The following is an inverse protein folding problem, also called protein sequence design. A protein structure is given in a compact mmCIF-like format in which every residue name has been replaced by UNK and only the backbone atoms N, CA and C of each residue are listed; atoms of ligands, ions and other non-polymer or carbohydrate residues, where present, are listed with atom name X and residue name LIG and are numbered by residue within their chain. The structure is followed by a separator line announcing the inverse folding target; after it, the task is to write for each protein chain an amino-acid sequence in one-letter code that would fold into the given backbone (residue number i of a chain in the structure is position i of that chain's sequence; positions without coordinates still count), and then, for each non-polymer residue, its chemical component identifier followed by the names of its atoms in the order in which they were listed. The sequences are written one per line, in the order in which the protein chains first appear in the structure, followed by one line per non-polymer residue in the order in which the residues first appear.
data_IF_290496984993
#
_entry.id   IF_290496984993
#
_cell.length_a   1.000
_cell.length_b   1.000
_cell.length_c   1.000
_cell.angle_alpha   90.00
_cell.angle_beta   90.00
_cell.angle_gamma   90.00
#
_symmetry.space_group_name_H-M   'P 1'
#
loop_
_entity.id
_entity.type
_entity.pdbx_description
1 polymer ?
#
# COMPACT_ATOMS: atom_id res chain seq x y z
N UNK A 1 29.04 -48.78 -11.46
CA UNK A 1 29.39 -48.01 -9.98
C UNK A 1 29.35 -46.46 -10.70
N UNK A 2 29.55 -46.62 -12.45
CA UNK A 2 29.72 -45.15 -13.27
C UNK A 2 27.85 -44.62 -12.89
N UNK A 3 27.08 -45.53 -13.19
CA UNK A 3 25.48 -45.06 -13.15
C UNK A 3 24.94 -44.52 -12.01
N UNK A 4 25.34 -44.93 -11.10
CA UNK A 4 25.40 -44.68 -9.22
C UNK A 4 25.97 -43.11 -8.84
N UNK A 5 27.25 -42.95 -9.52
CA UNK A 5 27.90 -41.87 -9.09
C UNK A 5 27.21 -40.63 -10.12
N UNK A 6 26.83 -40.93 -11.04
CA UNK A 6 25.80 -39.88 -12.37
C UNK A 6 24.83 -39.51 -11.23
N UNK A 7 23.71 -40.61 -10.66
CA UNK A 7 22.31 -40.16 -10.52
C UNK A 7 22.73 -39.65 -9.02
N UNK A 8 23.76 -39.51 -8.31
CA UNK A 8 23.80 -39.15 -6.85
C UNK A 8 24.40 -37.28 -7.49
N UNK A 9 25.52 -37.24 -8.34
CA UNK A 9 25.73 -35.55 -9.49
C UNK A 9 24.53 -35.07 -9.66
N UNK A 10 23.68 -35.88 -10.41
CA UNK A 10 22.07 -35.08 -10.56
C UNK A 10 21.41 -34.54 -9.95
N UNK A 11 20.94 -35.43 -8.93
CA UNK A 11 20.54 -35.67 -7.97
C UNK A 11 20.83 -33.91 -6.74
N UNK A 12 22.50 -34.50 -6.72
CA UNK A 12 22.80 -32.60 -6.22
C UNK A 12 22.80 -31.91 -6.97
N UNK A 13 22.76 -31.74 -8.27
CA UNK A 13 22.45 -30.62 -9.14
C UNK A 13 21.21 -29.93 -9.21
N UNK A 14 19.75 -30.76 -8.73
CA UNK A 14 18.64 -30.69 -8.96
C UNK A 14 18.36 -29.81 -7.53
N UNK A 15 19.06 -30.30 -6.52
CA UNK A 15 18.95 -29.22 -5.14
C UNK A 15 19.30 -27.98 -5.33
N UNK A 16 20.69 -27.71 -5.74
CA UNK A 16 21.52 -26.40 -5.77
C UNK A 16 20.39 -25.65 -6.54
N UNK A 17 19.96 -26.06 -7.50
CA UNK A 17 18.78 -25.53 -8.72
C UNK A 17 17.93 -25.51 -8.27
N UNK A 18 17.25 -25.70 -7.09
CA UNK A 18 15.75 -25.63 -5.83
C UNK A 18 16.21 -24.31 -5.60
N UNK A 19 17.36 -24.08 -4.47
CA UNK A 19 17.46 -23.73 -3.51
C UNK A 19 18.11 -22.28 -4.52
N UNK A 20 18.77 -22.24 -5.08
CA UNK A 20 18.64 -21.33 -5.92
C UNK A 20 17.44 -20.36 -6.86
N UNK A 21 16.24 -21.05 -7.13
CA UNK A 21 15.11 -20.43 -7.45
C UNK A 21 14.10 -19.68 -6.28
N UNK A 22 14.23 -20.81 -4.83
CA UNK A 22 13.59 -20.32 -3.47
C UNK A 22 14.42 -18.82 -3.15
N UNK A 23 16.06 -18.61 -3.24
CA UNK A 23 16.43 -17.76 -2.94
C UNK A 23 16.13 -16.79 -3.86
N UNK A 24 16.07 -16.62 -5.04
CA UNK A 24 16.04 -15.75 -5.95
C UNK A 24 14.00 -14.86 -6.03
N UNK A 25 13.11 -15.87 -5.26
CA UNK A 25 11.83 -15.79 -5.20
C UNK A 25 11.91 -14.72 -4.02
N UNK A 26 12.31 -15.13 -2.84
CA UNK A 26 12.77 -14.73 -1.35
C UNK A 26 13.02 -13.19 -1.33
N UNK A 27 14.40 -13.02 -2.34
CA UNK A 27 15.27 -11.58 -2.89
C UNK A 27 14.32 -10.68 -3.29
N UNK A 28 13.23 -10.88 -4.36
CA UNK A 28 12.78 -10.45 -4.82
C UNK A 28 11.85 -9.71 -4.39
N UNK A 29 11.02 -10.25 -3.29
CA UNK A 29 9.67 -9.39 -1.86
C UNK A 29 10.75 -8.70 -1.85
N UNK A 30 12.05 -9.15 -0.76
CA UNK A 30 12.60 -8.04 0.23
C UNK A 30 13.20 -6.98 -0.53
N UNK A 31 13.13 -6.83 -1.80
CA UNK A 31 13.97 -5.37 -2.30
C UNK A 31 12.58 -4.19 -2.76
N UNK A 32 11.33 -5.16 -2.56
CA UNK A 32 10.33 -3.61 -3.01
C UNK A 32 10.06 -2.55 -1.57
N UNK A 33 10.51 -2.91 -0.58
CA UNK A 33 10.36 -2.43 0.76
C UNK A 33 11.69 -1.10 0.45
N UNK A 34 12.72 -0.94 -0.42
CA UNK A 34 14.07 -0.07 -0.48
C UNK A 34 14.05 1.15 -0.84
N UNK A 35 13.52 1.76 -1.85
CA UNK A 35 13.39 2.83 -2.77
C UNK A 35 12.07 3.15 -2.17
N UNK A 36 12.26 4.43 -1.96
CA UNK A 36 10.96 5.95 -1.68
C UNK A 36 10.44 6.04 -3.34
N UNK A 37 10.43 4.80 -3.76
CA UNK A 37 9.69 5.42 -4.94
C UNK A 37 8.08 5.67 -5.05
N UNK A 38 7.61 6.97 -5.23
CA UNK A 38 6.65 6.91 -4.91
C UNK A 38 5.67 6.00 -5.64
N UNK A 39 4.53 5.20 -5.03
CA UNK A 39 3.89 4.09 -5.32
C UNK A 39 2.94 5.19 -6.31
N UNK A 40 2.61 4.57 -7.57
CA UNK A 40 1.86 5.03 -8.83
C UNK A 40 0.85 3.83 -9.10
N UNK A 41 -0.49 4.44 -8.48
CA UNK A 41 -1.88 4.13 -9.23
C UNK A 41 -2.15 4.14 -10.59
N UNK A 42 -2.12 3.50 -11.80
CA UNK A 42 -2.93 3.79 -12.75
C UNK A 42 -4.46 2.61 -12.91
N UNK A 43 -5.73 3.36 -13.41
CA UNK A 43 -6.38 2.65 -13.52
C UNK A 43 -6.68 2.13 -14.88
N UNK A 44 -6.96 1.30 -15.60
CA UNK A 44 -7.78 0.69 -16.29
C UNK A 44 -9.66 0.38 -15.88
N UNK A 45 -10.26 0.81 -16.11
CA UNK A 45 -12.11 0.46 -15.66
C UNK A 45 -12.04 -0.63 -14.53
N UNK A 46 -12.56 0.02 -13.43
CA UNK A 46 -12.99 -0.64 -12.67
C UNK A 46 -11.44 -2.28 -12.18
N UNK A 47 -10.60 -1.59 -11.26
CA UNK A 47 -9.68 -1.67 -10.35
C UNK A 47 -9.71 -1.69 -8.86
N UNK A 48 -9.44 -2.59 -8.05
CA UNK A 48 -8.70 -2.20 -6.68
C UNK A 48 -7.27 -2.83 -6.62
N UNK A 49 -6.40 -1.83 -6.44
CA UNK A 49 -5.03 -1.74 -5.84
C UNK A 49 -4.86 -1.67 -4.94
N UNK A 50 -4.08 -2.60 -4.00
CA UNK A 50 -3.47 -2.14 -2.62
C UNK A 50 -2.19 -2.02 -2.37
N UNK A 51 -1.90 -1.10 -1.52
CA UNK A 51 -0.56 -1.11 -0.88
C UNK A 51 -0.79 -1.37 0.37
N UNK A 52 0.79 -1.95 1.12
CA UNK A 52 0.51 -2.51 2.26
C UNK A 52 1.90 -1.26 2.98
N UNK A 53 1.68 -0.14 3.60
CA UNK A 53 2.40 0.34 4.51
C UNK A 53 2.66 0.06 5.94
N UNK A 54 4.02 -0.73 5.43
CA UNK A 54 4.91 -1.36 7.19
C UNK A 54 4.68 -0.28 7.93
N UNK A 55 4.22 -0.53 9.35
CA UNK A 55 4.71 0.48 10.42
C UNK A 55 5.88 -0.99 11.20
N UNK A 56 7.28 -0.21 11.25
CA UNK A 56 7.78 -0.41 12.03
C UNK A 56 8.70 0.58 12.52
N UNK A 57 8.86 0.10 14.00
CA UNK A 57 9.62 1.16 14.98
C UNK A 57 9.04 2.19 15.30
N UNK A 58 7.82 2.81 14.96
CA UNK A 58 7.44 4.00 15.53
C UNK A 58 6.81 3.65 16.78
N UNK A 59 7.72 5.37 17.79
CA UNK A 59 7.21 4.90 19.20
C UNK A 59 6.67 6.24 19.46
N UNK A 60 5.93 6.27 20.74
CA UNK A 60 4.91 7.56 20.90
C UNK A 60 6.06 8.59 20.52
N UNK A 61 5.45 9.42 19.96
CA UNK A 61 5.90 11.21 20.04
C UNK A 61 6.44 10.97 18.33
N UNK A 62 6.96 10.13 17.65
CA UNK A 62 7.04 9.60 16.62
C UNK A 62 6.24 9.57 15.42
N UNK A 63 6.52 10.09 14.00
CA UNK A 63 5.23 10.58 13.09
C UNK A 63 6.34 9.90 11.85
N UNK A 64 5.48 9.25 11.18
CA UNK A 64 5.64 8.50 9.65
C UNK A 64 4.84 9.42 8.59
N UNK A 65 5.54 9.42 7.00
CA UNK A 65 4.74 9.81 6.03
C UNK A 65 4.77 8.81 5.07
N UNK A 66 3.63 8.98 4.48
CA UNK A 66 3.89 7.55 3.21
C UNK A 66 2.70 9.22 1.69
N UNK A 67 3.76 8.62 0.77
CA UNK A 67 3.36 9.27 -0.25
C UNK A 67 3.26 8.54 -1.59
N UNK A 68 1.75 8.85 -2.44
CA UNK A 68 1.37 8.08 -3.72
C UNK A 68 0.73 8.66 -4.32
N UNK A 69 0.44 8.18 -5.79
CA UNK A 69 -0.03 8.97 -7.02
C UNK A 69 -1.15 8.32 -7.35
N UNK A 70 -2.07 8.47 -7.91
CA UNK A 70 -3.24 8.68 -8.39
C UNK A 70 -3.47 9.04 -9.87
N UNK A 71 -3.38 8.24 -10.46
CA UNK A 71 -3.53 8.75 -12.00
C UNK A 71 -4.51 8.11 -13.43
N UNK A 72 -4.93 8.85 -13.82
CA UNK A 72 -5.67 8.53 -15.82
C UNK A 72 -4.82 8.08 -16.71
N UNK A 73 -3.59 8.12 -16.24
CA UNK A 73 -2.55 7.62 -17.96
C UNK A 73 -1.66 6.50 -17.35
N UNK A 74 -1.19 5.86 -18.46
CA UNK A 74 0.25 4.83 -18.55
C UNK A 74 0.88 5.48 -20.02
N UNK A 75 1.86 5.67 -19.77
CA UNK A 75 2.72 5.72 -20.86
C UNK A 75 2.42 6.99 -21.49
N UNK A 76 1.68 8.08 -21.48
CA UNK A 76 1.21 9.14 -22.28
C UNK A 76 -0.20 8.47 -22.81
N UNK A 77 -0.83 7.37 -22.41
CA UNK A 77 -2.34 7.23 -23.09
C UNK A 77 -3.56 7.55 -21.82
N UNK A 78 -3.99 8.14 -22.38
CA UNK A 78 -5.07 8.85 -21.04
C UNK A 78 -6.25 7.73 -21.22
N UNK A 79 -6.70 7.45 -19.93
CA UNK A 79 -7.65 6.62 -19.96
C UNK A 79 -8.90 7.56 -20.99
N UNK A 80 -9.88 6.40 -21.68
CA UNK A 80 -10.85 6.33 -22.58
C UNK A 80 -11.96 7.25 -21.81
N UNK A 81 -12.29 6.92 -21.10
CA UNK A 81 -13.99 7.63 -19.62
C UNK A 81 -13.30 7.91 -18.25
N UNK A 82 -14.16 8.99 -17.94
CA UNK A 82 -14.04 9.40 -17.10
C UNK A 82 -14.33 8.51 -15.71
N UNK A 83 -13.16 8.53 -14.83
CA UNK A 83 -13.08 7.45 -13.92
C UNK A 83 -13.17 8.07 -12.33
N UNK A 84 -14.17 7.76 -11.67
CA UNK A 84 -14.51 7.95 -9.98
C UNK A 84 -13.61 6.99 -9.39
N UNK A 85 -12.83 7.46 -8.23
CA UNK A 85 -12.21 6.48 -7.20
C UNK A 85 -12.41 7.08 -6.56
N UNK A 86 -11.89 6.11 -4.98
CA UNK A 86 -11.97 6.18 -3.55
C UNK A 86 -10.79 5.72 -2.74
N UNK A 87 -10.26 6.41 -2.18
CA UNK A 87 -9.42 6.09 -0.96
C UNK A 87 -9.47 5.27 0.37
N UNK A 88 -9.56 4.08 0.70
CA UNK A 88 -9.83 3.50 1.78
C UNK A 88 -8.54 2.91 2.31
N UNK A 89 -8.50 3.09 3.40
CA UNK A 89 -7.53 2.89 4.60
C UNK A 89 -8.08 2.13 5.13
N UNK A 90 -6.99 0.75 5.57
CA UNK A 90 -7.79 -0.30 6.49
C UNK A 90 -6.47 0.08 7.49
N UNK A 91 -6.91 -0.57 8.60
CA UNK A 91 -5.60 -1.14 9.67
C UNK A 91 -6.57 -1.74 10.81
N UNK A 92 -6.10 -2.57 11.23
CA UNK A 92 -6.66 -3.18 12.84
C UNK A 92 -6.39 -2.10 13.75
N UNK A 93 -5.83 -1.28 14.16
CA UNK A 93 -5.80 -0.35 14.70
C UNK A 93 -5.75 -0.50 16.07
N UNK A 94 -4.36 -1.71 16.21
CA UNK A 94 -4.12 -2.16 17.81
C UNK A 94 -3.35 -1.28 18.07
N UNK A 95 -2.78 -0.22 17.95
CA UNK A 95 -2.07 1.16 17.95
C UNK A 95 -3.05 2.29 18.15
N UNK A 96 -2.99 3.12 18.92
CA UNK A 96 -3.46 4.13 19.17
C UNK A 96 -3.18 5.12 17.95
N UNK A 97 -2.67 5.04 16.65
CA UNK A 97 -2.22 6.05 16.22
C UNK A 97 -3.51 6.98 15.15
N UNK A 98 -2.79 8.27 15.01
CA UNK A 98 -3.40 9.60 14.61
C UNK A 98 -3.25 9.32 12.66
N UNK A 99 -3.86 8.80 12.48
CA UNK A 99 -3.61 8.63 10.47
C UNK A 99 -4.67 9.62 9.97
N UNK A 100 -3.96 10.59 9.09
CA UNK A 100 -4.79 11.25 8.41
C UNK A 100 -3.99 11.77 6.72
N UNK A 101 -5.21 11.39 5.83
CA UNK A 101 -4.40 11.55 4.23
C UNK A 101 -4.89 12.62 4.01
N UNK A 102 -4.08 13.74 2.99
CA UNK A 102 -4.32 14.79 2.41
C UNK A 102 -3.73 14.58 0.86
N UNK A 103 -4.59 15.53 0.27
CA UNK A 103 -4.03 15.85 -1.10
C UNK A 103 -3.26 17.23 -1.23
N UNK A 104 -2.29 16.49 -2.05
CA UNK A 104 -0.99 17.26 -1.83
C UNK A 104 -1.44 18.00 -3.77
N UNK A 105 -0.90 19.17 -3.30
CA UNK A 105 -1.01 20.54 -4.78
C UNK A 105 -0.83 21.33 -4.81
N UNK A 106 -1.17 22.45 -5.32
CA UNK A 106 -1.21 23.70 -5.10
C UNK A 106 -1.54 24.41 -3.52
N UNK A 107 -2.59 23.64 -2.95
CA UNK A 107 -2.90 23.93 -1.82
C UNK A 107 -3.35 22.27 -1.20
N UNK A 108 -2.63 21.87 -0.32
CA UNK A 108 -3.13 20.86 0.74
C UNK A 108 -4.25 20.89 1.12
N UNK A 109 -4.58 19.60 0.99
CA UNK A 109 -6.33 19.83 1.72
C UNK A 109 -5.91 18.20 2.24
N UNK A 110 -6.95 18.39 3.60
CA UNK A 110 -7.26 17.00 4.36
C UNK A 110 -8.29 16.32 4.05
N UNK A 111 -8.21 15.42 2.98
CA UNK A 111 -9.34 14.09 2.90
C UNK A 111 -10.01 13.61 3.59
N UNK A 112 -8.87 12.79 4.50
CA UNK A 112 -9.70 11.91 5.46
C UNK A 112 -8.85 11.64 6.69
N UNK A 113 -9.75 11.67 8.05
CA UNK A 113 -8.95 11.28 9.19
C UNK A 113 -9.91 10.01 9.61
N UNK A 114 -8.74 8.93 9.72
CA UNK A 114 -9.13 7.60 9.87
C UNK A 114 -9.10 7.70 11.79
N UNK A 115 -10.27 7.47 12.16
CA UNK A 115 -10.45 7.37 13.26
C UNK A 115 -11.68 5.90 13.91
N UNK A 116 -11.98 5.89 14.61
CA UNK A 116 -13.10 4.89 15.36
C UNK A 116 -14.62 5.06 15.34
N UNK A 117 -14.91 6.33 14.24
CA UNK A 117 -15.98 6.72 13.81
C UNK A 117 -16.33 6.18 13.33
N UNK A 118 -15.30 5.48 11.98
CA UNK A 118 -15.64 4.20 11.04
C UNK A 118 -15.97 2.80 11.47
N UNK A 119 -16.35 2.21 10.61
CA UNK A 119 -17.17 0.96 11.18
C UNK A 119 -15.86 -0.06 10.64
N UNK A 120 -15.90 -1.46 11.16
CA UNK A 120 -14.98 -2.23 11.07
C UNK A 120 -15.44 -3.25 9.94
N UNK A 121 -14.85 -4.04 9.23
CA UNK A 121 -15.23 -5.47 8.08
C UNK A 121 -15.25 -6.53 8.95
N UNK A 122 -15.30 -7.75 8.13
CA UNK A 122 -16.13 -9.10 8.66
C UNK A 122 -14.39 -9.64 9.42
N UNK A 123 -13.27 -8.97 9.22
CA UNK A 123 -11.54 -9.15 9.33
C UNK A 123 -11.38 -8.40 10.76
N UNK A 124 -12.48 -7.65 11.08
CA UNK A 124 -11.93 -6.65 12.35
C UNK A 124 -11.23 -5.97 12.06
N UNK A 125 -11.13 -5.60 10.80
CA UNK A 125 -10.18 -4.10 10.08
C UNK A 125 -10.93 -2.90 10.57
N UNK A 126 -10.39 -1.35 11.05
CA UNK A 126 -10.86 -0.41 10.67
C UNK A 126 -10.99 -0.09 9.30
N UNK A 127 -11.87 0.55 8.30
CA UNK A 127 -12.59 0.60 7.26
C UNK A 127 -12.36 1.62 6.92
N UNK A 128 -11.56 2.95 6.47
CA UNK A 128 -12.20 4.54 6.41
C UNK A 128 -11.93 4.78 5.22
N UNK A 129 -13.02 5.24 4.59
CA UNK A 129 -13.43 5.62 3.00
C UNK A 129 -13.10 7.24 2.96
N UNK A 130 -12.53 7.56 1.92
CA UNK A 130 -12.59 9.04 1.71
C UNK A 130 -13.92 9.26 1.10
N UNK A 131 -13.73 10.71 0.84
CA UNK A 131 -14.74 11.02 0.12
C UNK A 131 -14.42 10.38 -1.68
N UNK A 132 -15.58 10.73 -2.40
CA UNK A 132 -15.09 9.78 -4.12
C UNK A 132 -14.94 11.43 -4.91
N UNK A 133 -13.24 10.86 -5.17
CA UNK A 133 -12.30 11.90 -6.07
C UNK A 133 -13.18 11.43 -7.55
N UNK A 134 -13.11 12.19 -8.54
CA UNK A 134 -13.20 12.33 -10.29
C UNK A 134 -11.70 12.64 -11.25
N UNK A 135 -11.59 11.82 -12.22
CA UNK A 135 -10.73 12.22 -13.15
C UNK A 135 -10.94 12.27 -14.28
N UNK A 136 -11.07 13.30 -15.33
CA UNK A 136 -11.87 13.85 -16.44
C UNK A 136 -11.12 12.71 -17.39
N UNK A 137 -11.46 12.14 -19.06
CA UNK A 137 -10.77 11.53 -20.05
C UNK A 137 -10.14 12.55 -20.82
N UNK A 138 -10.64 13.82 -20.75
CA UNK A 138 -10.30 14.95 -21.50
C UNK A 138 -8.93 15.20 -21.69
N UNK A 139 -7.92 15.08 -20.12
CA UNK A 139 -6.45 15.56 -20.16
C UNK A 139 -5.82 14.80 -19.23
N UNK A 140 -4.28 14.37 -18.98
CA UNK A 140 -3.56 13.50 -18.41
C UNK A 140 -4.25 14.26 -16.76
N UNK A 141 -4.27 13.55 -15.78
CA UNK A 141 -4.72 13.97 -14.56
C UNK A 141 -4.00 12.93 -13.51
N UNK A 142 -3.37 13.66 -12.63
CA UNK A 142 -2.58 13.16 -11.69
C UNK A 142 -2.66 13.96 -10.20
N UNK A 143 -2.93 12.81 -9.43
CA UNK A 143 -3.59 13.10 -8.22
C UNK A 143 -2.73 12.45 -6.97
N UNK A 144 -1.84 13.42 -5.72
CA UNK A 144 -0.68 13.13 -4.89
C UNK A 144 -1.27 12.87 -3.85
N UNK A 145 -1.10 12.14 -2.95
CA UNK A 145 -1.52 12.09 -1.78
C UNK A 145 -0.57 11.73 -0.96
N UNK A 146 -0.76 12.37 0.50
CA UNK A 146 0.32 11.98 1.52
C UNK A 146 -0.79 11.48 2.77
N UNK A 147 -0.18 10.45 3.23
CA UNK A 147 -0.50 9.59 4.10
C UNK A 147 0.30 9.78 5.82
N UNK A 148 -0.46 10.56 6.21
CA UNK A 148 0.49 11.07 7.50
C UNK A 148 0.28 10.04 8.83
N UNK A 149 0.84 9.24 9.62
CA UNK A 149 0.53 8.35 10.23
C UNK A 149 1.56 9.13 11.73
N UNK A 150 0.96 8.99 12.56
CA UNK A 150 1.44 9.51 14.09
C UNK A 150 0.95 9.03 15.25
N UNK A 151 2.01 8.54 16.04
CA UNK A 151 1.84 7.36 17.40
C UNK A 151 2.26 9.07 18.48
N UNK A 152 0.69 9.25 19.45
CA UNK A 152 0.90 10.34 20.17
C UNK A 152 1.39 10.17 21.50
N UNK A 153 1.99 10.84 21.71
CA UNK A 153 3.40 10.52 23.14
C UNK A 153 2.43 10.33 24.68
N UNK A 154 1.18 10.80 24.73
CA UNK A 154 0.65 10.56 25.41
C UNK A 154 0.59 8.67 25.72
N UNK A 155 0.85 7.86 25.26
CA UNK A 155 0.57 7.04 24.92
C UNK A 155 2.17 6.15 25.16
N UNK A 156 2.73 6.80 25.79
CA UNK A 156 4.13 6.37 26.22
C UNK A 156 4.35 5.43 27.29
N UNK A 157 3.48 4.48 27.09
CA UNK A 157 3.56 2.92 27.72
C UNK A 157 3.76 1.77 27.16
N UNK A 158 4.39 0.69 28.39
CA UNK A 158 4.82 -0.35 27.72
C UNK A 158 3.65 -0.94 27.06
N UNK A 159 2.59 -1.10 27.27
CA UNK A 159 1.70 -1.67 26.53
C UNK A 159 1.60 -1.80 24.86
N UNK A 160 2.27 -1.07 24.30
CA UNK A 160 2.45 -0.99 22.41
C UNK A 160 3.55 -1.60 22.47
N UNK A 161 4.77 -1.80 23.01
CA UNK A 161 6.04 -2.27 22.43
C UNK A 161 6.21 -2.92 22.08
N UNK A 162 4.96 -4.42 21.65
CA UNK A 162 5.37 -5.07 21.03
C UNK A 162 4.73 -5.56 20.03
N UNK A 163 3.01 -4.74 19.42
CA UNK A 163 2.43 -4.49 18.96
C UNK A 163 2.91 -4.03 17.15
N UNK A 164 2.33 -4.64 16.38
CA UNK A 164 2.44 -4.57 15.00
C UNK A 164 1.29 -4.50 14.33
N UNK A 165 1.44 -2.88 13.52
CA UNK A 165 0.17 -3.03 12.87
C UNK A 165 0.51 -2.74 11.71
N UNK A 166 -0.81 -2.69 10.41
CA UNK A 166 -0.62 -2.58 9.39
C UNK A 166 -1.53 -1.60 8.81
N UNK A 167 -1.23 -0.97 7.79
CA UNK A 167 -1.69 0.17 7.36
C UNK A 167 -1.67 -0.07 5.30
N UNK A 168 -3.05 -1.26 4.94
CA UNK A 168 -3.56 -0.82 3.74
C UNK A 168 -4.01 -0.01 3.21
N UNK A 169 -3.40 0.80 2.07
CA UNK A 169 -4.04 1.82 1.16
C UNK A 169 -4.60 1.08 0.11
N UNK A 170 -5.88 1.17 0.36
CA UNK A 170 -6.66 0.49 -1.24
C UNK A 170 -7.25 1.62 -2.10
N UNK A 171 -6.83 1.37 -3.27
CA UNK A 171 -7.36 2.15 -4.20
C UNK A 171 -8.65 1.49 -5.47
N UNK A 172 -10.12 2.15 -4.89
CA UNK A 172 -10.82 1.55 -5.85
C UNK A 172 -11.33 2.77 -6.97
N UNK A 173 -11.67 2.07 -8.01
CA UNK A 173 -11.71 2.85 -9.51
C UNK A 173 -12.91 2.27 -10.25
N UNK A 174 -14.00 3.29 -10.59
CA UNK A 174 -15.06 2.49 -11.19
C UNK A 174 -15.44 3.76 -12.31
N UNK A 175 -15.44 3.58 -13.42
CA UNK A 175 -15.86 4.11 -14.59
C UNK A 175 -17.03 5.04 -14.18
N UNK A 176 -17.18 6.40 -14.72
CA UNK A 176 -18.23 7.18 -14.31
C UNK A 176 -18.53 7.18 -15.70
N UNK A 177 -19.88 6.91 -15.72
CA UNK A 177 -21.14 6.53 -16.53
C UNK A 177 -21.97 8.28 -16.14
N UNK A 178 -22.14 8.65 -16.92
CA UNK A 178 -22.75 10.78 -16.81
C UNK A 178 -24.00 10.60 -18.27
#
# INVERSE_FOLDING_TARGET
MKKRITLVIMFGFLNVLLIGVTYSFFVSDANFFANQDIAKFIFNAEETSTISVPITNLNPGDSTSYTFEVTNNVDDIVSQVSISYQCIIKTYHLMPLEIKLYKTGSVEELILTCDETFSRDSDNQLVCNSLVQKMSYDSKVSDTYRLDISFPEEFNNEDYSELVDYIDIDIRSWQNIE
#
